data_IF_716226089859
#
_entry.id   IF_716226089859
#
_cell.length_a   1.000
_cell.length_b   1.000
_cell.length_c   1.000
_cell.angle_alpha   90.00
_cell.angle_beta   90.00
_cell.angle_gamma   90.00
#
_symmetry.space_group_name_H-M   'P 1'
#
loop_
_entity.id
_entity.type
_entity.pdbx_description
1 polymer ?
#
# COMPACT_ATOMS: atom_id res chain seq x y z
N UNK A 1 -54.61 38.33 37.50
CA UNK A 1 -54.76 37.62 36.55
C UNK A 1 -53.60 37.51 35.28
N UNK A 2 -54.07 38.33 35.05
CA UNK A 2 -52.88 38.40 33.23
C UNK A 2 -51.67 38.96 33.71
N UNK A 3 -51.07 40.12 35.00
CA UNK A 3 -49.95 39.96 35.10
C UNK A 3 -49.00 38.50 35.43
N UNK A 4 -49.78 38.34 36.75
CA UNK A 4 -49.07 37.00 37.18
C UNK A 4 -48.91 35.33 35.92
N UNK A 5 -50.08 35.59 35.19
CA UNK A 5 -49.82 34.04 34.06
C UNK A 5 -48.11 35.10 32.87
N UNK A 6 -48.20 36.37 32.80
CA UNK A 6 -47.03 36.77 32.28
C UNK A 6 -45.90 36.71 32.88
N UNK A 7 -45.39 37.22 34.17
CA UNK A 7 -44.71 36.21 35.21
C UNK A 7 -44.21 35.24 35.06
N UNK A 8 -45.02 34.25 35.22
CA UNK A 8 -45.14 33.06 35.05
C UNK A 8 -44.45 32.52 33.77
N UNK A 9 -44.89 33.42 32.30
CA UNK A 9 -44.35 32.70 31.52
C UNK A 9 -42.96 33.20 30.90
N UNK A 10 -42.48 34.19 31.65
CA UNK A 10 -41.15 34.92 31.60
C UNK A 10 -39.70 34.43 32.35
N UNK A 11 -40.71 33.65 33.64
CA UNK A 11 -39.76 32.92 34.38
C UNK A 11 -39.99 31.65 33.67
N UNK A 12 -40.65 31.20 32.67
CA UNK A 12 -40.35 29.78 31.63
C UNK A 12 -39.60 30.11 30.63
N UNK A 13 -39.69 31.24 30.23
CA UNK A 13 -39.01 31.52 28.86
C UNK A 13 -37.29 31.84 29.58
N UNK A 14 -37.36 32.26 30.72
CA UNK A 14 -35.94 32.15 31.01
C UNK A 14 -34.89 31.06 31.37
N UNK A 15 -36.04 29.85 31.86
CA UNK A 15 -35.30 28.76 31.63
C UNK A 15 -35.20 28.19 30.55
N UNK A 16 -35.66 28.14 29.22
CA UNK A 16 -35.55 28.11 28.08
C UNK A 16 -34.48 28.54 27.54
N UNK A 17 -33.80 29.72 27.64
CA UNK A 17 -32.84 30.02 27.09
C UNK A 17 -31.79 30.02 27.37
N UNK A 18 -31.70 29.85 29.02
CA UNK A 18 -30.35 29.10 29.98
C UNK A 18 -30.56 27.60 29.13
N UNK A 19 -31.26 26.55 29.00
CA UNK A 19 -31.38 25.62 28.40
C UNK A 19 -30.81 25.69 26.96
N UNK A 20 -30.93 26.77 26.39
CA UNK A 20 -30.66 26.69 24.87
C UNK A 20 -29.33 27.19 24.65
N UNK A 21 -28.77 27.86 26.07
CA UNK A 21 -27.44 28.91 25.78
C UNK A 21 -26.67 27.51 26.27
N UNK A 22 -26.65 26.58 26.94
CA UNK A 22 -26.17 25.69 27.76
C UNK A 22 -26.22 24.75 26.35
N UNK A 23 -26.69 24.17 25.52
CA UNK A 23 -26.52 23.35 24.40
C UNK A 23 -25.66 24.43 23.19
N UNK A 24 -25.87 25.35 23.24
CA UNK A 24 -25.06 26.26 22.21
C UNK A 24 -23.27 26.36 22.69
N UNK A 25 -23.01 26.37 24.27
CA UNK A 25 -21.66 26.20 24.38
C UNK A 25 -20.99 24.24 24.69
N UNK A 26 -22.09 23.68 24.58
CA UNK A 26 -21.51 22.41 24.16
C UNK A 26 -20.99 22.03 22.70
N UNK A 27 -22.49 22.71 21.56
CA UNK A 27 -21.74 22.45 20.27
C UNK A 27 -20.19 23.51 20.04
N UNK A 28 -20.06 24.87 20.90
CA UNK A 28 -19.20 25.28 20.49
C UNK A 28 -17.80 24.33 20.82
N UNK A 29 -17.92 23.79 22.15
CA UNK A 29 -16.92 22.87 22.50
C UNK A 29 -16.55 21.28 21.65
N UNK A 30 -17.99 21.17 21.07
CA UNK A 30 -17.64 20.16 20.11
C UNK A 30 -17.53 20.49 18.62
N UNK A 31 -17.71 21.65 18.12
CA UNK A 31 -16.89 22.32 16.65
C UNK A 31 -15.18 22.50 16.85
N UNK A 32 -15.16 23.06 18.06
CA UNK A 32 -13.74 23.28 18.43
C UNK A 32 -12.83 21.45 18.22
N UNK A 33 -13.57 20.60 18.95
CA UNK A 33 -13.17 19.31 19.01
C UNK A 33 -13.11 18.49 17.37
N UNK A 34 -13.76 18.84 16.30
CA UNK A 34 -13.93 18.56 15.06
C UNK A 34 -13.07 19.24 14.77
N UNK A 35 -12.70 20.80 14.75
CA UNK A 35 -11.87 21.33 14.17
C UNK A 35 -10.26 20.93 14.15
N UNK A 36 -10.05 20.56 15.81
CA UNK A 36 -8.34 20.33 16.02
C UNK A 36 -8.40 18.46 15.15
N UNK A 37 -9.70 17.82 15.06
CA UNK A 37 -9.56 16.16 15.02
C UNK A 37 -9.21 16.45 12.95
N UNK A 38 -9.86 18.22 12.28
CA UNK A 38 -9.73 17.75 11.34
C UNK A 38 -8.26 18.20 10.87
N UNK A 39 -7.62 18.94 11.27
CA UNK A 39 -6.14 19.45 11.30
C UNK A 39 -5.14 18.47 11.36
N UNK A 40 -5.49 17.58 12.58
CA UNK A 40 -4.56 15.55 12.73
C UNK A 40 -4.94 15.18 11.48
N UNK A 41 -5.94 14.75 10.94
CA UNK A 41 -6.50 14.40 10.16
C UNK A 41 -5.64 14.44 8.32
N UNK A 42 -5.67 15.89 8.38
CA UNK A 42 -5.44 16.72 7.71
C UNK A 42 -3.53 15.97 6.88
N UNK A 43 -3.13 16.17 8.48
CA UNK A 43 -1.20 15.93 9.01
C UNK A 43 -1.08 14.51 8.81
N UNK A 44 -2.40 13.24 8.75
CA UNK A 44 -1.81 12.34 8.48
C UNK A 44 -2.14 11.93 7.00
N UNK A 45 -2.95 12.60 6.25
CA UNK A 45 -3.71 12.63 4.95
C UNK A 45 -2.23 12.74 3.88
N UNK A 46 -1.24 13.96 4.42
CA UNK A 46 0.02 14.13 4.10
C UNK A 46 0.97 13.72 4.18
N UNK A 47 1.02 12.56 5.48
CA UNK A 47 2.08 11.37 5.59
C UNK A 47 1.35 10.50 4.42
N UNK A 48 0.45 10.21 4.41
CA UNK A 48 0.09 9.03 3.62
C UNK A 48 0.31 9.51 2.08
N UNK A 49 0.36 10.52 1.73
CA UNK A 49 1.11 10.53 0.34
C UNK A 49 2.33 10.61 0.28
N UNK A 50 3.39 10.72 1.43
CA UNK A 50 4.63 10.55 1.61
C UNK A 50 5.38 9.43 1.65
N UNK A 51 4.22 8.61 2.29
CA UNK A 51 4.25 7.20 2.49
C UNK A 51 4.08 6.33 1.18
N UNK A 52 3.32 6.97 0.41
CA UNK A 52 2.84 6.38 -1.03
C UNK A 52 3.71 6.68 -2.04
N UNK A 53 4.37 7.82 -2.06
CA UNK A 53 5.46 8.45 -2.57
C UNK A 53 6.81 7.40 -2.63
N UNK A 54 6.80 7.34 -1.53
CA UNK A 54 8.34 6.35 -1.23
C UNK A 54 8.16 5.04 -1.27
N UNK A 55 7.38 4.58 -0.83
CA UNK A 55 6.46 3.21 -1.63
C UNK A 55 7.15 3.31 -3.29
N UNK A 56 5.97 4.09 -3.79
CA UNK A 56 6.31 4.20 -5.56
C UNK A 56 8.00 3.88 -5.93
N UNK A 57 8.67 4.91 -5.20
CA UNK A 57 10.14 4.90 -5.56
C UNK A 57 11.24 4.11 -5.46
N UNK A 58 10.11 2.95 -4.13
CA UNK A 58 11.00 1.51 -3.83
C UNK A 58 10.73 0.43 -4.91
N UNK A 59 9.27 0.54 -5.57
CA UNK A 59 8.93 -0.37 -6.18
C UNK A 59 9.36 0.12 -7.52
N UNK A 60 9.30 1.10 -8.00
CA UNK A 60 10.36 1.67 -9.60
C UNK A 60 11.94 1.15 -9.41
N UNK A 61 12.36 1.20 -8.33
CA UNK A 61 13.75 0.72 -7.91
C UNK A 61 13.43 -0.87 -8.07
N UNK A 62 12.89 -2.00 -8.04
CA UNK A 62 12.83 -3.19 -8.05
C UNK A 62 12.19 -3.53 -8.85
N UNK A 63 11.71 -2.82 -10.10
CA UNK A 63 11.49 -2.79 -11.53
C UNK A 63 12.43 -3.00 -12.06
N UNK A 64 13.37 -1.94 -12.15
CA UNK A 64 14.75 -1.70 -12.65
C UNK A 64 15.66 -2.77 -12.03
N UNK A 65 15.58 -3.31 -11.03
CA UNK A 65 16.67 -4.42 -10.47
C UNK A 65 15.96 -5.95 -11.13
N UNK A 66 14.89 -6.13 -11.54
CA UNK A 66 14.00 -7.28 -12.58
C UNK A 66 14.54 -6.89 -13.75
N UNK A 67 14.93 -5.98 -14.19
CA UNK A 67 15.55 -5.61 -15.77
C UNK A 67 16.46 -6.03 -15.82
N UNK A 68 17.67 -5.83 -14.47
CA UNK A 68 18.60 -6.22 -14.46
C UNK A 68 19.00 -7.84 -14.55
N UNK A 69 18.24 -8.28 -13.39
CA UNK A 69 18.15 -9.51 -13.54
C UNK A 69 17.87 -10.20 -14.56
N UNK A 70 16.63 -9.86 -15.47
CA UNK A 70 16.15 -10.36 -17.10
C UNK A 70 17.58 -10.38 -17.98
N UNK A 71 18.03 -9.59 -17.64
CA UNK A 71 19.58 -8.80 -18.84
C UNK A 71 20.28 -10.09 -18.61
N UNK A 72 20.96 -9.94 -16.95
CA UNK A 72 21.73 -11.58 -16.63
C UNK A 72 21.50 -12.54 -16.71
N UNK A 73 20.53 -13.29 -16.83
CA UNK A 73 19.89 -14.40 -17.20
C UNK A 73 19.93 -14.47 -18.65
N UNK A 74 19.34 -13.58 -19.83
CA UNK A 74 19.96 -13.68 -21.04
C UNK A 74 21.40 -13.74 -21.01
N UNK A 75 22.11 -13.08 -20.64
CA UNK A 75 23.76 -13.06 -21.01
C UNK A 75 24.28 -14.31 -20.92
N UNK A 76 23.76 -15.16 -19.39
CA UNK A 76 24.16 -15.99 -18.52
C UNK A 76 23.62 -17.70 -19.94
N UNK A 77 22.71 -17.73 -20.10
CA UNK A 77 21.90 -17.99 -21.22
C UNK A 77 22.48 -18.35 -22.57
N UNK A 78 22.89 -16.97 -22.71
CA UNK A 78 24.08 -17.52 -24.58
C UNK A 78 24.69 -17.77 -23.93
N UNK A 79 25.60 -17.96 -22.67
CA UNK A 79 26.80 -18.28 -22.44
C UNK A 79 27.04 -20.02 -22.49
N UNK A 80 25.94 -20.13 -21.79
CA UNK A 80 25.44 -22.14 -21.42
C UNK A 80 25.39 -21.83 -23.18
N UNK A 81 24.28 -21.86 -23.88
CA UNK A 81 24.18 -22.48 -24.95
C UNK A 81 25.27 -22.54 -26.00
N UNK A 82 26.59 -21.52 -25.81
CA UNK A 82 27.57 -21.47 -26.36
C UNK A 82 28.42 -22.66 -25.53
N UNK A 83 28.50 -23.02 -24.70
CA UNK A 83 29.33 -24.52 -23.75
C UNK A 83 28.59 -25.57 -24.06
N UNK A 84 27.36 -25.26 -24.62
CA UNK A 84 26.65 -26.65 -25.18
C UNK A 84 27.23 -27.04 -27.03
N UNK A 85 27.19 -25.45 -27.40
CA UNK A 85 27.71 -26.21 -28.57
C UNK A 85 29.10 -26.45 -28.86
N UNK A 86 30.10 -25.94 -27.80
CA UNK A 86 31.48 -26.69 -27.82
C UNK A 86 31.57 -28.30 -27.00
N UNK A 87 30.76 -28.13 -26.47
CA UNK A 87 30.64 -29.83 -25.70
C UNK A 87 30.06 -30.82 -26.84
N UNK A 88 28.68 -30.18 -28.02
CA UNK A 88 28.83 -31.09 -28.50
C UNK A 88 29.89 -31.57 -29.93
N UNK A 89 30.88 -29.90 -30.22
CA UNK A 89 32.29 -30.23 -31.16
C UNK A 89 33.20 -31.16 -30.54
N UNK A 90 33.21 -31.41 -28.74
CA UNK A 90 34.58 -32.16 -28.28
C UNK A 90 33.68 -33.28 -28.34
N UNK A 91 32.31 -33.31 -28.10
CA UNK A 91 31.65 -34.93 -28.71
C UNK A 91 32.24 -35.53 -30.37
N UNK A 92 31.85 -34.75 -30.56
CA UNK A 92 32.14 -35.12 -32.23
C UNK A 92 33.48 -35.30 -32.29
N UNK A 93 35.02 -34.44 -31.80
CA UNK A 93 36.03 -35.44 -31.71
C UNK A 93 36.42 -36.52 -31.26
N UNK A 94 35.76 -36.32 -29.65
CA UNK A 94 35.75 -37.87 -29.21
C UNK A 94 35.72 -38.86 -30.05
N UNK A 95 34.21 -38.71 -30.67
CA UNK A 95 33.71 -40.30 -31.29
C UNK A 95 35.09 -40.52 -32.44
N UNK A 96 35.43 -39.07 -33.24
CA UNK A 96 36.66 -39.85 -34.75
C UNK A 96 38.15 -40.22 -33.92
N UNK A 97 38.19 -39.68 -32.56
CA UNK A 97 39.60 -40.30 -32.00
C UNK A 97 39.12 -41.51 -31.37
N UNK A 98 38.16 -42.25 -30.79
CA UNK A 98 37.55 -43.66 -30.70
C UNK A 98 37.88 -44.49 -32.41
N UNK A 99 37.28 -43.96 -33.05
CA UNK A 99 37.38 -44.28 -34.58
C UNK A 99 39.03 -44.90 -34.62
N UNK A 100 39.77 -43.57 -34.43
CA UNK A 100 41.12 -43.87 -34.92
C UNK A 100 41.85 -45.19 -34.25
N UNK A 101 41.48 -45.11 -32.84
CA UNK A 101 42.01 -45.53 -31.86
C UNK A 101 41.69 -47.03 -32.17
N UNK A 102 40.32 -47.56 -32.68
CA UNK A 102 40.15 -48.83 -33.12
C UNK A 102 40.39 -49.40 -34.40
N UNK A 103 40.44 -48.17 -35.37
CA UNK A 103 41.85 -48.57 -36.52
C UNK A 103 43.01 -49.23 -36.44
N UNK A 104 43.70 -48.58 -35.48
CA UNK A 104 45.11 -47.99 -34.80
C UNK A 104 44.70 -49.73 -33.96
N UNK A 105 44.16 -50.33 -33.55
CA UNK A 105 44.03 -51.75 -32.53
C UNK A 105 44.20 -52.90 -33.80
N UNK A 106 43.04 -52.62 -34.90
CA UNK A 106 42.99 -53.11 -35.80
C UNK A 106 44.02 -53.62 -36.83
N UNK A 107 45.02 -52.66 -37.02
CA UNK A 107 46.21 -51.92 -37.85
C UNK A 107 47.32 -52.88 -36.75
N UNK A 108 47.34 -52.83 -35.74
CA UNK A 108 48.49 -53.61 -34.66
C UNK A 108 47.86 -54.91 -34.81
N UNK A 109 47.16 -55.45 -34.75
CA UNK A 109 46.85 -56.64 -34.80
C UNK A 109 47.13 -57.55 -35.99
N UNK A 110 46.65 -56.96 -37.07
CA UNK A 110 47.36 -57.07 -38.25
C UNK A 110 48.70 -57.47 -38.45
N UNK A 111 49.48 -56.79 -38.01
CA UNK A 111 51.13 -56.36 -37.81
C UNK A 111 51.47 -57.30 -36.62
N UNK A 112 50.79 -57.82 -35.37
CA UNK A 112 51.20 -59.10 -35.11
C UNK A 112 50.87 -60.27 -35.60
N UNK A 113 50.29 -60.61 -36.49
CA UNK A 113 50.00 -61.23 -37.32
C UNK A 113 50.62 -61.63 -38.08
N UNK A 114 51.51 -60.79 -38.97
CA UNK A 114 52.12 -60.47 -39.98
C UNK A 114 53.76 -60.94 -39.44
N UNK A 115 54.05 -60.46 -38.31
CA UNK A 115 55.29 -60.67 -37.42
C UNK A 115 55.48 -62.44 -37.15
N UNK A 116 53.96 -62.95 -36.37
CA UNK A 116 54.44 -64.52 -36.41
C UNK A 116 54.60 -64.80 -37.57
N UNK A 117 53.88 -64.59 -38.63
CA UNK A 117 53.86 -65.55 -40.05
C UNK A 117 55.61 -65.23 -40.35
N UNK A 118 56.71 -64.47 -39.84
CA UNK A 118 57.75 -64.71 -40.23
C UNK A 118 58.69 -64.80 -39.43
N UNK A 119 58.13 -65.83 -38.04
CA UNK A 119 59.06 -66.33 -37.27
C UNK A 119 60.04 -65.82 -36.55
N UNK A 120 61.63 -66.31 -36.21
CA UNK A 120 62.01 -65.67 -35.68
C UNK A 120 62.99 -64.34 -36.66
N UNK A 121 62.46 -64.36 -37.20
CA UNK A 121 62.85 -62.70 -38.17
C UNK A 121 61.80 -61.60 -37.96
N UNK A 122 60.44 -62.07 -37.39
CA UNK A 122 59.61 -61.30 -36.93
C UNK A 122 59.50 -60.53 -35.41
N UNK A 123 60.19 -61.10 -34.65
CA UNK A 123 59.52 -61.11 -32.85
C UNK A 123 60.10 -59.75 -32.58
N UNK A 124 61.03 -59.31 -33.55
CA UNK A 124 61.02 -58.01 -32.94
C UNK A 124 59.71 -56.55 -33.47
N UNK A 125 59.51 -57.39 -34.44
CA UNK A 125 58.26 -56.56 -34.70
C UNK A 125 56.85 -56.93 -34.29
N UNK A 126 56.82 -58.38 -33.74
CA UNK A 126 55.49 -58.64 -32.81
C UNK A 126 55.79 -58.06 -31.40
N UNK A 127 57.04 -57.70 -31.39
CA UNK A 127 56.21 -56.82 -29.77
C UNK A 127 56.19 -55.48 -29.84
N UNK A 128 56.65 -54.50 -30.82
CA UNK A 128 56.18 -53.40 -31.20
C UNK A 128 54.80 -53.53 -31.41
N UNK A 129 54.23 -54.77 -32.36
CA UNK A 129 53.15 -54.84 -32.52
C UNK A 129 51.95 -54.59 -31.53
N UNK A 130 51.91 -55.46 -30.24
CA UNK A 130 51.17 -55.77 -29.17
C UNK A 130 51.24 -54.38 -27.90
N UNK A 131 52.57 -53.73 -28.35
CA UNK A 131 52.62 -52.08 -27.73
C UNK A 131 51.79 -51.04 -28.17
N UNK A 132 51.70 -51.04 -29.53
CA UNK A 132 50.40 -49.91 -30.39
C UNK A 132 49.08 -50.62 -29.60
N UNK A 133 49.07 -51.96 -30.10
CA UNK A 133 47.64 -52.50 -29.56
C UNK A 133 47.34 -52.49 -27.55
N UNK A 134 47.64 -52.02 -27.03
CA UNK A 134 47.78 -51.93 -25.81
C UNK A 134 47.72 -50.34 -25.90
N UNK A 135 48.56 -49.44 -26.62
CA UNK A 135 48.18 -48.11 -26.37
C UNK A 135 46.90 -47.75 -27.09
N UNK A 136 46.09 -48.53 -28.61
CA UNK A 136 45.20 -48.53 -28.95
C UNK A 136 43.87 -48.60 -27.73
N UNK A 137 43.79 -49.69 -26.91
CA UNK A 137 43.17 -50.27 -26.40
C UNK A 137 42.89 -48.77 -25.18
N UNK A 138 44.25 -48.17 -25.04
CA UNK A 138 43.94 -47.44 -23.84
C UNK A 138 43.47 -46.30 -24.16
N UNK A 139 43.87 -45.96 -25.15
CA UNK A 139 43.31 -44.76 -25.59
C UNK A 139 41.48 -44.90 -25.97
N UNK A 140 41.42 -46.03 -26.33
CA UNK A 140 40.17 -46.36 -26.49
C UNK A 140 38.98 -46.18 -24.94
N UNK A 141 39.74 -46.63 -24.27
CA UNK A 141 39.10 -46.59 -23.08
C UNK A 141 39.36 -45.49 -22.23
N UNK A 142 40.19 -44.29 -22.69
CA UNK A 142 40.41 -42.67 -22.34
C UNK A 142 39.53 -41.93 -22.84
N UNK A 143 39.12 -42.36 -24.55
CA UNK A 143 37.84 -41.69 -25.31
C UNK A 143 36.68 -42.31 -24.48
N UNK A 144 36.38 -42.95 -24.18
CA UNK A 144 35.06 -43.35 -23.39
C UNK A 144 34.24 -42.77 -22.31
N UNK A 145 35.67 -42.86 -21.42
CA UNK A 145 35.88 -41.77 -20.52
C UNK A 145 35.50 -40.35 -20.27
N UNK A 146 35.82 -40.00 -21.58
CA UNK A 146 35.72 -38.34 -22.11
C UNK A 146 33.74 -38.29 -22.21
N UNK A 147 33.93 -38.87 -23.21
CA UNK A 147 32.96 -39.09 -24.01
C UNK A 147 31.75 -39.64 -22.93
N UNK A 148 31.49 -39.82 -21.64
CA UNK A 148 30.68 -39.90 -20.46
C UNK A 148 31.01 -38.32 -20.07
N UNK A 149 31.93 -38.16 -19.94
CA UNK A 149 31.72 -36.21 -19.19
C UNK A 149 31.33 -35.63 -19.91
N UNK A 150 31.93 -35.90 -21.35
CA UNK A 150 31.14 -34.82 -22.59
C UNK A 150 29.43 -34.95 -22.66
N UNK A 151 28.63 -35.97 -22.51
CA UNK A 151 27.45 -36.11 -22.54
C UNK A 151 27.04 -35.69 -21.17
N UNK A 152 27.39 -35.82 -19.96
CA UNK A 152 26.78 -35.05 -18.86
C UNK A 152 27.04 -33.51 -18.79
N UNK A 153 28.07 -33.37 -19.07
CA UNK A 153 28.54 -31.53 -19.62
C UNK A 153 27.07 -31.26 -20.63
N UNK A 154 26.39 -32.29 -21.21
CA UNK A 154 25.62 -31.74 -22.31
C UNK A 154 24.18 -31.92 -21.73
N UNK A 155 23.83 -32.82 -20.58
CA UNK A 155 23.04 -33.09 -20.02
C UNK A 155 22.72 -31.33 -18.89
N UNK A 156 24.00 -31.30 -17.99
CA UNK A 156 23.98 -29.98 -17.78
C UNK A 156 23.58 -29.15 -17.83
N UNK A 157 24.20 -28.67 -19.36
CA UNK A 157 23.98 -27.12 -20.01
C UNK A 157 22.66 -27.20 -20.41
N UNK A 158 21.78 -28.38 -20.78
CA UNK A 158 20.33 -28.35 -21.46
C UNK A 158 20.04 -27.79 -20.01
N UNK A 159 19.87 -28.62 -19.18
CA UNK A 159 19.20 -28.50 -17.61
C UNK A 159 19.42 -26.84 -17.34
N UNK A 160 20.48 -26.81 -17.18
CA UNK A 160 20.79 -25.21 -17.12
C UNK A 160 19.61 -24.10 -18.18
N UNK A 161 19.78 -24.64 -19.17
CA UNK A 161 18.92 -23.85 -20.16
C UNK A 161 17.33 -23.72 -19.85
N UNK A 162 16.83 -24.50 -19.01
CA UNK A 162 15.28 -24.53 -18.67
C UNK A 162 15.31 -24.02 -17.37
N UNK A 163 16.00 -24.17 -16.58
CA UNK A 163 16.09 -23.44 -15.38
C UNK A 163 16.02 -21.84 -15.99
N UNK A 164 17.08 -21.38 -16.56
CA UNK A 164 17.14 -20.03 -17.14
C UNK A 164 15.77 -19.66 -17.74
N UNK A 165 14.78 -20.12 -18.52
CA UNK A 165 13.83 -19.96 -19.51
C UNK A 165 12.96 -19.78 -17.99
N UNK A 166 12.76 -20.74 -17.12
CA UNK A 166 11.66 -20.44 -15.82
C UNK A 166 12.26 -19.59 -14.97
N UNK A 167 13.49 -18.77 -14.85
CA UNK A 167 13.75 -17.68 -14.04
C UNK A 167 13.47 -16.54 -14.70
N UNK A 168 13.26 -16.74 -16.10
CA UNK A 168 13.04 -15.46 -16.85
C UNK A 168 11.32 -15.54 -16.60
N UNK A 169 10.90 -15.99 -17.02
CA UNK A 169 9.07 -16.27 -15.99
C UNK A 169 8.92 -15.59 -15.15
N UNK A 170 9.68 -16.20 -14.19
CA UNK A 170 9.90 -15.95 -12.67
C UNK A 170 9.98 -14.37 -12.42
N UNK A 171 11.33 -13.62 -12.91
CA UNK A 171 11.36 -11.91 -13.26
C UNK A 171 10.20 -11.52 -13.78
N UNK A 172 9.87 -11.91 -15.03
CA UNK A 172 8.66 -10.56 -15.80
C UNK A 172 7.00 -11.03 -14.77
N UNK A 173 6.91 -11.92 -14.13
CA UNK A 173 6.32 -12.13 -13.44
C UNK A 173 6.19 -11.17 -11.86
N UNK A 174 7.11 -11.65 -11.82
CA UNK A 174 7.87 -10.43 -10.34
C UNK A 174 7.83 -9.04 -10.74
N UNK A 175 8.29 -8.06 -11.77
CA UNK A 175 7.88 -7.29 -12.30
C UNK A 175 6.74 -6.71 -12.43
N UNK A 176 5.48 -7.45 -13.33
CA UNK A 176 4.62 -7.52 -12.96
C UNK A 176 3.55 -6.92 -11.39
N UNK A 177 3.83 -8.26 -10.90
CA UNK A 177 3.46 -8.05 -9.18
C UNK A 177 4.01 -6.52 -8.69
N UNK A 178 4.96 -6.09 -9.12
CA UNK A 178 5.70 -4.45 -8.44
C UNK A 178 4.71 -3.75 -9.33
N UNK A 179 4.80 -3.62 -10.40
CA UNK A 179 3.82 -2.70 -10.95
C UNK A 179 2.83 -2.50 -10.47
N UNK A 180 1.67 -3.56 -10.24
CA UNK A 180 0.36 -3.43 -9.51
C UNK A 180 0.30 -3.16 -8.45
N UNK A 181 1.69 -3.12 -7.73
CA UNK A 181 1.68 -2.79 -6.22
C UNK A 181 2.23 -1.11 -6.37
N UNK A 182 2.95 -0.91 -7.45
CA UNK A 182 2.87 0.49 -7.81
C UNK A 182 1.61 1.21 -8.26
N UNK A 183 0.98 0.53 -9.12
CA UNK A 183 -0.64 1.33 -9.27
C UNK A 183 -1.32 1.71 -8.21
N UNK A 184 -1.53 0.69 -7.04
CA UNK A 184 -2.18 0.62 -5.93
C UNK A 184 -1.53 1.69 -5.11
N UNK A 185 -0.48 2.17 -4.99
CA UNK A 185 -0.02 3.25 -4.25
C UNK A 185 -0.20 4.52 -5.30
N UNK A 186 0.10 4.97 -6.27
CA UNK A 186 -0.72 5.85 -6.94
C UNK A 186 -2.17 5.82 -6.31
N UNK A 187 -3.47 5.17 -6.53
CA UNK A 187 -4.31 5.15 -5.48
C UNK A 187 -4.07 5.46 -4.35
N UNK A 188 -3.36 5.26 -3.84
CA UNK A 188 -3.15 5.78 -2.10
C UNK A 188 -3.20 7.10 -2.17
N UNK A 189 -1.89 7.32 -2.94
CA UNK A 189 -1.61 9.13 -2.72
C UNK A 189 -3.12 9.93 -3.43
N UNK A 190 -3.89 9.36 -4.48
CA UNK A 190 -4.68 10.33 -4.68
C UNK A 190 -5.85 10.40 -3.96
N UNK A 191 -6.46 9.24 -3.37
CA UNK A 191 -7.26 9.34 -1.97
C UNK A 191 -6.72 9.93 -0.93
N UNK A 192 -5.15 9.80 -0.68
CA UNK A 192 -5.24 11.08 0.55
C UNK A 192 -5.33 12.21 0.49
N UNK A 193 -4.51 12.82 -1.39
CA UNK A 193 -4.99 14.30 -1.62
C UNK A 193 -6.55 14.37 -1.28
N UNK A 194 -7.39 13.93 -1.87
CA UNK A 194 -8.84 13.79 -1.98
C UNK A 194 -9.27 13.78 -0.49
N UNK A 195 -9.08 13.26 0.53
CA UNK A 195 -9.15 13.44 1.89
C UNK A 195 -8.34 14.63 1.94
N UNK A 196 -7.57 14.88 2.34
CA UNK A 196 -6.78 16.27 2.80
C UNK A 196 -7.80 17.62 2.01
N UNK A 197 -8.28 17.55 0.92
CA UNK A 197 -9.22 18.37 0.41
C UNK A 197 -10.38 18.74 1.20
N UNK A 198 -10.91 17.27 1.50
CA UNK A 198 -12.53 17.11 2.18
C UNK A 198 -12.09 18.04 3.48
N UNK A 199 -10.83 17.16 4.39
CA UNK A 199 -10.80 17.64 5.49
C UNK A 199 -10.22 19.37 5.66
N UNK A 200 -10.01 19.90 4.48
CA UNK A 200 -10.01 21.33 4.53
C UNK A 200 -11.31 22.57 4.38
N UNK A 201 -11.99 21.40 3.89
CA UNK A 201 -13.67 21.97 3.94
C UNK A 201 -14.23 21.57 4.90
N UNK A 202 -13.79 20.25 6.01
CA UNK A 202 -14.80 20.40 7.06
C UNK A 202 -14.02 21.21 8.02
N UNK A 203 -12.85 21.57 8.31
CA UNK A 203 -12.21 22.54 8.90
C UNK A 203 -12.75 24.12 8.53
N UNK A 204 -13.08 23.91 7.58
CA UNK A 204 -13.78 25.71 6.86
C UNK A 204 -15.23 25.94 7.67
N UNK A 205 -16.21 24.52 7.70
CA UNK A 205 -16.96 24.45 7.91
C UNK A 205 -17.44 24.38 9.38
N UNK A 206 -16.47 24.07 10.10
CA UNK A 206 -16.62 23.97 11.24
C UNK A 206 -15.88 25.49 11.85
N UNK A 207 -15.51 26.15 11.60
CA UNK A 207 -15.00 27.93 11.72
C UNK A 207 -16.10 28.49 11.60
N UNK A 208 -17.00 28.07 10.79
CA UNK A 208 -18.15 28.76 10.43
C UNK A 208 -19.55 28.40 11.46
N UNK A 209 -19.43 27.08 11.88
CA UNK A 209 -20.71 27.01 12.50
C UNK A 209 -20.01 27.33 14.12
N UNK A 210 -18.53 27.30 14.60
CA UNK A 210 -18.17 28.20 15.69
C UNK A 210 -18.30 29.21 15.57
N UNK A 211 -18.52 30.28 14.19
CA UNK A 211 -18.86 31.80 14.44
C UNK A 211 -20.46 32.03 14.70
N UNK A 212 -21.21 30.76 13.98
CA UNK A 212 -22.73 30.90 14.15
C UNK A 212 -23.15 30.91 15.52
N UNK A 213 -22.63 29.70 16.27
CA UNK A 213 -22.83 29.27 17.65
C UNK A 213 -22.38 30.69 18.60
N UNK A 214 -21.37 31.35 18.31
CA UNK A 214 -21.32 32.67 18.57
C UNK A 214 -22.31 33.76 18.76
N UNK A 215 -22.46 33.96 17.64
CA UNK A 215 -23.93 34.55 17.31
C UNK A 215 -25.18 34.72 17.87
N UNK A 216 -25.28 33.04 17.84
CA UNK A 216 -26.90 32.36 18.72
C UNK A 216 -26.81 32.43 20.23
N UNK A 217 -25.78 32.87 20.71
CA UNK A 217 -25.02 32.49 22.17
C UNK A 217 -25.15 34.21 22.46
N UNK A 218 -24.54 35.10 21.51
CA UNK A 218 -25.12 36.13 21.62
C UNK A 218 -26.21 36.89 21.68
N UNK A 219 -26.85 36.67 20.76
CA UNK A 219 -28.52 36.65 21.08
C UNK A 219 -29.46 36.14 21.85
N UNK A 220 -29.27 34.70 22.50
CA UNK A 220 -29.43 34.62 23.55
C UNK A 220 -29.64 35.03 24.93
N UNK A 221 -27.94 35.72 25.04
CA UNK A 221 -27.72 36.75 26.02
C UNK A 221 -28.69 38.29 25.88
N UNK A 222 -28.97 38.59 24.77
CA UNK A 222 -29.82 39.62 24.33
C UNK A 222 -31.24 38.85 24.80
N UNK A 223 -31.69 38.05 24.38
CA UNK A 223 -33.46 37.56 24.99
C UNK A 223 -33.36 37.52 26.51
N UNK A 224 -32.46 37.06 26.81
CA UNK A 224 -32.43 37.12 28.39
C UNK A 224 -32.76 37.99 29.15
N UNK A 225 -31.55 39.27 29.01
CA UNK A 225 -31.99 40.83 29.10
C UNK A 225 -33.53 41.19 28.92
N UNK A 226 -33.94 41.31 27.54
CA UNK A 226 -35.41 41.19 27.19
C UNK A 226 -36.32 40.88 28.18
N UNK A 227 -36.14 39.49 28.45
CA UNK A 227 -37.28 38.82 29.06
C UNK A 227 -37.05 39.38 30.88
N UNK A 228 -35.85 39.48 31.25
CA UNK A 228 -35.83 39.99 32.96
C UNK A 228 -36.63 41.08 32.71
N UNK A 229 -36.40 42.17 31.51
CA UNK A 229 -37.03 43.69 31.93
C UNK A 229 -38.45 43.71 31.49
N UNK A 230 -38.76 42.19 30.73
CA UNK A 230 -40.37 42.42 30.46
C UNK A 230 -40.89 41.93 31.75
N UNK A 231 -40.37 40.80 32.58
CA UNK A 231 -40.69 40.36 33.92
C UNK A 231 -40.66 41.55 34.71
N UNK A 232 -39.27 42.72 34.84
CA UNK A 232 -39.71 43.55 35.72
C UNK A 232 -40.77 44.48 35.93
N UNK A 233 -41.16 44.70 34.22
CA UNK A 233 -42.46 45.79 34.17
C UNK A 233 -43.70 45.31 33.88
N UNK A 234 -43.62 43.32 33.85
CA UNK A 234 -45.03 42.87 34.22
C UNK A 234 -45.51 43.25 35.63
N UNK A 235 -44.59 43.06 36.67
CA UNK A 235 -44.44 43.16 38.00
C UNK A 235 -44.44 44.50 38.49
N UNK A 236 -43.86 45.79 37.63
CA UNK A 236 -44.62 46.93 38.15
C UNK A 236 -46.06 46.95 37.46
N UNK A 237 -46.16 47.04 36.71
CA UNK A 237 -48.02 47.32 35.85
C UNK A 237 -48.56 46.04 37.06
N UNK A 238 -48.05 45.18 37.63
CA UNK A 238 -49.42 44.83 38.47
C UNK A 238 -49.45 45.33 39.95
N UNK A 239 -48.22 45.88 40.30
CA UNK A 239 -48.46 46.68 41.43
C UNK A 239 -49.35 48.14 41.31
N UNK A 240 -49.11 48.87 40.04
CA UNK A 240 -49.88 49.97 39.29
C UNK A 240 -51.66 49.55 39.56
N UNK A 241 -51.54 48.53 38.96
CA UNK A 241 -53.20 47.74 38.70
C UNK A 241 -53.45 47.85 40.23
N UNK A 242 -52.76 47.12 40.88
CA UNK A 242 -53.46 46.50 42.27
C UNK A 242 -53.51 48.25 43.29
N UNK A 243 -53.13 49.12 42.87
CA UNK A 243 -52.85 50.47 43.32
C UNK A 243 -54.88 50.74 43.10
N UNK A 244 -54.96 50.76 41.21
CA UNK A 244 -55.62 51.38 40.76
C UNK A 244 -56.87 50.65 41.43
N UNK A 245 -57.06 49.36 41.50
CA UNK A 245 -57.90 48.60 42.60
C UNK A 245 -58.31 49.22 43.67
N UNK A 246 -57.51 48.95 44.18
CA UNK A 246 -57.74 49.55 45.65
C UNK A 246 -58.42 50.91 45.94
N UNK A 247 -57.94 51.82 45.00
CA UNK A 247 -58.34 53.33 44.81
C UNK A 247 -59.71 53.38 43.88
N UNK A 248 -60.21 52.70 43.54
CA UNK A 248 -61.29 52.23 43.09
C UNK A 248 -62.26 51.59 43.75
N UNK A 249 -61.69 50.96 44.90
CA UNK A 249 -62.42 50.50 45.91
C UNK A 249 -62.81 51.41 47.36
N UNK A 250 -61.63 52.67 46.92
CA UNK A 250 -61.77 53.60 48.09
C UNK A 250 -63.09 54.19 47.38
N UNK A 251 -63.34 54.76 46.40
CA UNK A 251 -63.82 55.80 45.79
C UNK A 251 -65.83 55.49 45.75
N UNK A 252 -65.35 54.11 45.69
CA UNK A 252 -66.61 52.87 45.82
C UNK A 252 -67.45 53.08 46.86
N UNK A 253 -66.56 53.23 48.09
CA UNK A 253 -66.76 53.08 49.50
C UNK A 253 -66.83 54.54 50.11
N UNK A 254 -66.14 55.75 49.26
CA UNK A 254 -67.26 57.07 49.34
C UNK A 254 -68.25 57.42 48.72
N UNK A 255 -68.25 56.84 47.57
CA UNK A 255 -70.12 57.05 47.15
C UNK A 255 -71.03 56.42 47.78
N UNK A 256 -70.73 55.14 47.97
CA UNK A 256 -72.01 54.28 48.85
C UNK A 256 -72.67 54.91 50.03
N UNK A 257 -71.58 56.31 50.00
CA UNK A 257 -72.54 56.32 51.90
C UNK A 257 -73.66 58.04 51.08
N UNK A 258 -73.64 58.13 49.83
CA UNK A 258 -74.61 59.27 49.34
C UNK A 258 -75.93 58.64 49.08
N UNK A 259 -76.78 57.37 49.67
CA UNK A 259 -77.94 57.14 49.06
C UNK A 259 -79.18 58.20 48.66
N UNK A 260 -79.56 58.16 47.32
CA UNK A 260 -80.71 59.26 46.82
C UNK A 260 -82.40 58.66 48.41
N UNK A 261 -82.75 59.40 48.46
CA UNK A 261 -83.80 59.28 49.14
C UNK A 261 -84.65 58.83 48.19
N UNK A 262 -85.54 58.15 49.12
CA UNK A 262 -87.00 57.35 48.54
C UNK A 262 -87.44 58.23 47.65
#
# INVERSE_FOLDING_TARGET
ETAQHLTEASTHQADEIASATTSINEMAVSIDEVSKNSEETSDMARKSVEYAKKGGETVRRNIEGMDRIRETIQETSKRIKRLGESSQEIGDIVELINDIAEQTNILALNAAIQAAMAGEAGRGFAVVADEVQRLAERSSNATKQIEALVKTIQTDTNEAVISMEQSTAGVVNGARLAEESGEALDQIQKVSDDLASLIENISASARQQSRAAGNISETMHVIQEITTQTSAGTNETSASIGNLAALADEMGRSVAGFKLPE
#
